data_IF_646631811254
#
_entry.id   IF_646631811254
#
_cell.length_a   1.000
_cell.length_b   1.000
_cell.length_c   1.000
_cell.angle_alpha   90.00
_cell.angle_beta   90.00
_cell.angle_gamma   90.00
#
_symmetry.space_group_name_H-M   'P 1'
#
loop_
_entity.id
_entity.type
_entity.pdbx_description
1 polymer ?
#
# COMPACT_ATOMS: atom_id res chain seq x y z
N UNK A 1 23.47 -1.78 -14.42
CA UNK A 1 23.24 -3.45 -13.82
C UNK A 1 22.30 -3.48 -14.71
N UNK A 2 22.36 -5.10 -15.27
CA UNK A 2 21.24 -5.62 -15.90
C UNK A 2 20.05 -6.30 -15.21
N UNK A 3 19.24 -5.78 -15.08
CA UNK A 3 18.04 -5.59 -14.41
C UNK A 3 18.04 -7.24 -14.82
N UNK A 4 17.80 -8.57 -13.97
CA UNK A 4 17.35 -9.43 -15.13
C UNK A 4 15.80 -9.54 -14.75
N UNK A 5 15.74 -9.78 -16.02
CA UNK A 5 14.36 -10.00 -16.77
C UNK A 5 13.18 -10.58 -15.48
N UNK A 6 13.70 -11.55 -14.26
CA UNK A 6 13.37 -12.31 -13.52
C UNK A 6 12.69 -11.33 -12.13
N UNK A 7 13.71 -9.77 -12.15
CA UNK A 7 13.77 -9.00 -11.05
C UNK A 7 12.80 -7.90 -12.03
N UNK A 8 12.54 -7.20 -13.08
CA UNK A 8 11.46 -6.80 -13.70
C UNK A 8 9.86 -6.98 -13.38
N UNK A 9 10.11 -8.64 -13.56
CA UNK A 9 8.60 -9.13 -13.57
C UNK A 9 8.08 -8.91 -11.85
N UNK A 10 9.34 -9.76 -11.48
CA UNK A 10 9.10 -9.62 -9.51
C UNK A 10 8.70 -8.23 -8.97
N UNK A 11 9.23 -7.24 -9.50
CA UNK A 11 8.86 -5.80 -9.32
C UNK A 11 7.33 -5.19 -9.71
N UNK A 12 7.20 -6.06 -10.68
CA UNK A 12 5.67 -5.51 -11.56
C UNK A 12 4.91 -6.00 -10.70
N UNK A 13 4.97 -7.31 -10.77
CA UNK A 13 4.09 -8.29 -9.45
C UNK A 13 3.59 -7.98 -8.33
N UNK A 14 5.01 -7.46 -7.42
CA UNK A 14 5.41 -6.73 -6.14
C UNK A 14 4.43 -5.50 -5.98
N UNK A 15 3.74 -5.33 -6.77
CA UNK A 15 3.32 -3.76 -6.91
C UNK A 15 1.99 -4.26 -7.16
N UNK A 16 1.60 -5.13 -7.87
CA UNK A 16 0.14 -5.81 -8.40
C UNK A 16 -0.60 -6.22 -7.11
N UNK A 17 0.08 -7.47 -6.74
CA UNK A 17 -0.26 -8.17 -5.54
C UNK A 17 -0.60 -7.77 -4.41
N UNK A 18 -0.06 -6.52 -3.66
CA UNK A 18 -0.99 -5.73 -2.65
C UNK A 18 -2.17 -5.15 -2.60
N UNK A 19 -1.88 -4.08 -4.25
CA UNK A 19 -3.34 -3.78 -4.56
C UNK A 19 -4.17 -5.03 -4.22
N UNK A 20 -4.17 -5.91 -4.68
CA UNK A 20 -5.31 -6.87 -4.40
C UNK A 20 -5.43 -7.63 -3.25
N UNK A 21 -4.43 -7.77 -2.61
CA UNK A 21 -4.75 -8.18 -1.22
C UNK A 21 -5.33 -7.41 -0.08
N UNK A 22 -4.96 -6.28 -0.30
CA UNK A 22 -5.50 -4.96 0.08
C UNK A 22 -6.84 -4.90 -0.28
N UNK A 23 -7.06 -4.71 -1.14
CA UNK A 23 -8.38 -4.53 -1.74
C UNK A 23 -9.60 -5.67 -1.73
N UNK A 24 -9.21 -6.86 -1.72
CA UNK A 24 -9.91 -8.39 -1.78
C UNK A 24 -10.03 -8.59 -0.23
N UNK A 25 -8.95 -7.78 0.75
CA UNK A 25 -8.66 -8.38 1.84
C UNK A 25 -10.05 -7.13 3.05
N UNK A 26 -9.94 -6.37 2.36
CA UNK A 26 -11.03 -5.04 2.70
C UNK A 26 -12.29 -5.32 2.45
N UNK A 27 -12.88 -5.46 1.12
CA UNK A 27 -13.75 -5.68 0.98
C UNK A 27 -14.58 -7.00 1.94
N UNK A 28 -13.46 -8.28 2.37
CA UNK A 28 -13.73 -9.13 3.09
C UNK A 28 -14.35 -9.13 4.22
N UNK A 29 -13.15 -8.10 5.16
CA UNK A 29 -14.16 -7.61 6.29
C UNK A 29 -14.47 -6.49 6.59
N UNK A 30 -15.05 -6.29 5.18
CA UNK A 30 -15.86 -4.65 5.39
C UNK A 30 -17.39 -5.67 5.37
N UNK A 31 -17.51 -6.73 4.22
CA UNK A 31 -18.73 -7.49 4.52
C UNK A 31 -18.91 -7.86 5.65
N UNK A 32 -18.17 -8.27 6.68
CA UNK A 32 -18.46 -9.33 7.44
C UNK A 32 -18.99 -7.76 8.56
N UNK A 33 -18.34 -6.82 8.72
CA UNK A 33 -18.63 -6.05 9.48
C UNK A 33 -19.82 -5.73 9.45
N UNK A 34 -20.30 -5.30 8.13
CA UNK A 34 -21.56 -4.30 7.97
C UNK A 34 -22.68 -5.69 8.44
N UNK A 35 -22.77 -6.60 8.51
CA UNK A 35 -23.77 -7.55 9.14
C UNK A 35 -23.09 -8.24 10.25
N UNK A 36 -22.98 -7.50 11.32
CA UNK A 36 -22.55 -7.84 12.65
C UNK A 36 -23.29 -9.12 13.37
N UNK A 37 -24.24 -9.21 12.90
CA UNK A 37 -25.44 -10.21 13.64
C UNK A 37 -24.86 -11.76 13.00
N UNK A 38 -23.91 -12.12 11.96
CA UNK A 38 -23.31 -13.41 11.47
C UNK A 38 -21.51 -13.14 11.08
N UNK A 39 -21.36 -12.54 12.50
CA UNK A 39 -19.86 -13.09 12.93
C UNK A 39 -19.55 -13.81 13.00
N UNK A 40 -20.25 -14.59 14.16
CA UNK A 40 -19.59 -15.99 14.28
C UNK A 40 -19.74 -17.24 13.24
N UNK A 41 -21.00 -16.77 12.19
CA UNK A 41 -20.94 -17.71 10.78
C UNK A 41 -19.93 -17.49 9.54
N UNK A 42 -19.29 -16.28 9.76
CA UNK A 42 -18.35 -16.06 8.76
C UNK A 42 -17.12 -15.74 9.24
N UNK A 43 -16.75 -15.78 10.18
CA UNK A 43 -14.87 -16.45 11.22
C UNK A 43 -14.30 -16.67 9.88
N UNK A 44 -14.74 -17.32 8.95
CA UNK A 44 -13.42 -17.81 7.56
C UNK A 44 -13.48 -16.86 7.38
N UNK A 45 -14.36 -16.02 6.47
CA UNK A 45 -14.18 -14.95 5.93
C UNK A 45 -13.57 -13.51 6.11
N UNK A 46 -13.66 -13.47 7.79
CA UNK A 46 -13.32 -12.23 8.13
C UNK A 46 -11.20 -12.21 8.82
N UNK A 47 -10.91 -13.60 8.79
CA UNK A 47 -10.13 -14.27 9.19
C UNK A 47 -9.22 -14.35 7.76
N UNK A 48 -9.85 -14.84 6.56
CA UNK A 48 -9.07 -14.63 5.37
C UNK A 48 -8.91 -13.64 4.75
N UNK A 49 -9.83 -12.56 5.14
CA UNK A 49 -9.52 -10.88 4.76
C UNK A 49 -8.06 -10.49 5.57
N UNK A 50 -8.47 -10.59 6.74
CA UNK A 50 -7.57 -10.19 7.65
C UNK A 50 -6.19 -10.92 7.89
N UNK A 51 -5.85 -11.65 6.93
CA UNK A 51 -4.89 -12.53 6.48
C UNK A 51 -4.29 -11.84 5.16
N UNK A 52 -5.14 -11.89 4.05
CA UNK A 52 -4.86 -10.93 3.12
C UNK A 52 -4.22 -9.65 3.34
N UNK A 53 -4.79 -8.97 4.32
CA UNK A 53 -4.25 -7.17 4.93
C UNK A 53 -2.61 -7.78 5.16
N UNK A 54 -2.65 -8.74 6.28
CA UNK A 54 -1.06 -9.22 6.41
C UNK A 54 -0.28 -9.28 5.34
N UNK A 55 -1.44 -10.22 4.38
CA UNK A 55 -0.17 -10.49 3.44
C UNK A 55 0.24 -9.55 2.37
N UNK A 56 -0.57 -8.23 2.23
CA UNK A 56 -0.31 -6.60 1.55
C UNK A 56 0.81 -6.37 2.17
N UNK A 57 0.63 -6.38 4.16
CA UNK A 57 2.13 -5.19 4.87
C UNK A 57 3.57 -6.40 4.11
N UNK A 58 3.53 -7.79 4.37
CA UNK A 58 4.95 -8.17 3.64
C UNK A 58 5.20 -7.74 2.21
N UNK A 59 4.36 -7.95 1.44
CA UNK A 59 4.69 -7.07 -0.19
C UNK A 59 5.20 -6.29 -0.32
N UNK A 60 4.23 -5.16 0.67
CA UNK A 60 4.96 -3.75 0.82
C UNK A 60 6.28 -3.66 1.52
N UNK A 61 6.48 -4.37 2.07
CA UNK A 61 8.17 -4.43 2.96
C UNK A 61 8.64 -5.09 1.88
N UNK A 62 8.59 -6.11 1.06
CA UNK A 62 9.63 -6.70 -0.46
C UNK A 62 9.36 -5.41 -1.38
N UNK A 63 8.59 -4.68 -1.66
CA UNK A 63 8.94 -3.70 -2.35
C UNK A 63 9.66 -2.67 -2.33
N UNK A 64 9.80 -2.05 -0.81
CA UNK A 64 11.18 -1.72 -0.36
C UNK A 64 12.07 -2.51 -0.15
N UNK A 65 12.68 -3.55 0.23
CA UNK A 65 14.02 -4.29 -0.32
C UNK A 65 13.98 -4.70 -1.46
N UNK A 66 13.10 -4.92 -2.52
CA UNK A 66 13.76 -5.12 -3.53
C UNK A 66 14.15 -3.53 -4.71
N UNK A 67 13.52 -2.36 -4.23
CA UNK A 67 14.12 -1.47 -4.41
C UNK A 67 15.00 -0.65 -4.18
N UNK A 68 15.43 -1.20 -3.07
CA UNK A 68 16.91 -0.73 -2.01
C UNK A 68 18.22 -1.04 -3.01
N UNK A 69 18.27 -2.00 -4.06
CA UNK A 69 19.96 -1.91 -4.37
C UNK A 69 19.65 -0.73 -5.11
N UNK A 70 18.45 -0.75 -6.45
CA UNK A 70 18.36 0.55 -7.41
C UNK A 70 18.89 1.66 -6.87
N UNK A 71 18.11 2.02 -5.92
CA UNK A 71 17.91 3.64 -5.18
C UNK A 71 19.27 3.75 -4.24
N UNK A 72 20.09 2.92 -4.08
CA UNK A 72 21.46 3.02 -3.21
C UNK A 72 22.44 3.39 -3.74
N UNK A 73 22.36 3.03 -5.63
CA UNK A 73 23.32 3.23 -6.45
C UNK A 73 23.65 4.58 -6.90
N UNK A 74 22.40 5.36 -6.82
CA UNK A 74 22.04 6.79 -6.61
C UNK A 74 22.13 8.25 -5.68
N UNK A 75 21.63 6.95 -4.41
CA UNK A 75 20.94 8.30 -3.38
C UNK A 75 20.48 7.46 -2.56
N UNK A 76 21.57 6.93 -1.33
CA UNK A 76 21.75 5.84 -0.13
C UNK A 76 20.43 6.51 0.72
N UNK A 77 20.86 7.72 0.49
CA UNK A 77 19.70 8.52 2.08
C UNK A 77 18.59 7.97 1.77
N UNK A 78 17.85 8.23 0.28
CA UNK A 78 16.45 8.13 -0.04
C UNK A 78 16.08 6.62 -0.12
N UNK A 79 17.50 5.60 -0.35
CA UNK A 79 17.12 4.00 -0.38
C UNK A 79 16.63 3.91 0.84
N UNK A 80 17.59 4.07 1.95
CA UNK A 80 16.96 4.10 3.18
C UNK A 80 15.93 4.42 4.31
N UNK A 81 15.77 6.21 3.52
CA UNK A 81 14.35 6.69 3.92
C UNK A 81 13.27 5.95 3.28
N UNK A 82 13.11 5.02 2.48
CA UNK A 82 12.22 5.06 1.31
C UNK A 82 11.81 3.51 2.02
N UNK A 83 13.08 2.62 2.65
CA UNK A 83 12.75 0.97 3.23
C UNK A 83 12.28 1.62 4.50
N UNK A 84 12.55 2.10 5.28
CA UNK A 84 12.48 2.90 6.46
C UNK A 84 10.73 3.34 6.27
N UNK A 85 10.18 3.59 5.59
CA UNK A 85 8.70 4.11 5.27
C UNK A 85 8.18 2.83 4.72
N UNK A 86 8.50 2.03 4.63
CA UNK A 86 7.82 0.82 3.84
C UNK A 86 7.40 0.03 5.00
N UNK A 87 8.43 -0.34 6.08
CA UNK A 87 8.97 -1.05 6.95
C UNK A 87 7.77 0.10 8.22
N UNK A 88 7.67 1.09 8.36
CA UNK A 88 6.75 1.65 9.49
C UNK A 88 5.64 1.81 9.23
N UNK A 89 4.72 1.79 7.18
CA UNK A 89 3.71 1.60 6.86
C UNK A 89 3.02 0.20 7.28
N UNK A 90 3.84 -0.94 6.26
CA UNK A 90 3.60 -2.20 7.35
C UNK A 90 3.63 -2.62 8.61
N UNK A 91 4.18 -2.01 9.74
CA UNK A 91 3.94 -1.87 11.13
C UNK A 91 2.57 -1.13 11.33
N UNK A 92 2.40 -0.03 11.30
CA UNK A 92 0.99 0.59 11.07
C UNK A 92 -0.05 -0.18 10.59
N UNK A 93 0.11 -0.93 9.27
CA UNK A 93 -1.10 -1.51 8.80
C UNK A 93 -1.40 -2.64 9.73
N UNK A 94 -0.51 -3.43 10.24
CA UNK A 94 -0.36 -4.87 10.91
C UNK A 94 -1.12 -4.39 12.24
N UNK A 95 -1.07 -3.30 13.34
CA UNK A 95 -1.65 -2.62 14.21
C UNK A 95 -2.95 -2.45 14.18
N UNK A 96 -3.29 -1.93 12.53
CA UNK A 96 -4.84 -1.82 12.18
C UNK A 96 -5.60 -3.51 12.03
N UNK A 97 -4.55 -4.46 11.72
CA UNK A 97 -5.49 -5.90 11.31
C UNK A 97 -5.54 -6.14 13.01
N UNK A 98 -4.50 -5.90 14.06
CA UNK A 98 -4.67 -6.34 15.39
C UNK A 98 -6.05 -5.90 16.00
N UNK A 99 -6.43 -4.24 15.57
CA UNK A 99 -7.57 -4.07 15.81
C UNK A 99 -8.92 -4.68 15.35
N UNK A 100 -8.86 -4.86 14.07
CA UNK A 100 -9.99 -5.92 13.20
C UNK A 100 -9.93 -7.20 14.11
N UNK A 101 -8.49 -8.48 14.79
CA UNK A 101 -8.99 -9.56 15.04
C UNK A 101 -9.36 -9.32 16.62
N UNK A 102 -8.93 -8.16 17.29
CA UNK A 102 -9.97 -7.92 18.51
C UNK A 102 -11.23 -7.86 18.42
N UNK A 103 -12.10 -7.09 17.45
CA UNK A 103 -13.08 -7.17 16.84
C UNK A 103 -13.85 -8.52 16.77
N UNK A 104 -13.20 -9.14 16.29
CA UNK A 104 -13.92 -10.74 15.77
C UNK A 104 -13.68 -11.61 17.23
N UNK A 105 -12.86 -11.45 18.05
CA UNK A 105 -13.16 -11.44 19.90
C UNK A 105 -14.15 -11.26 20.84
N UNK A 106 -14.81 -10.14 20.26
CA UNK A 106 -15.82 -9.36 20.91
C UNK A 106 -16.84 -10.64 20.26
N UNK A 107 -17.40 -10.91 19.03
CA UNK A 107 -17.77 -11.47 18.16
C UNK A 107 -19.77 -11.36 19.06
N UNK A 108 -20.61 -11.92 19.10
CA UNK A 108 -21.51 -11.87 19.56
C UNK A 108 -22.45 -11.34 20.92
N UNK A 109 -21.00 -10.90 21.58
CA UNK A 109 -21.01 -10.40 22.93
C UNK A 109 -20.49 -8.71 22.44
N UNK A 110 -20.60 -8.34 21.07
CA UNK A 110 -20.76 -6.96 20.64
C UNK A 110 -21.97 -5.79 20.98
N UNK A 111 -23.02 -6.73 20.41
CA UNK A 111 -24.87 -6.20 20.44
C UNK A 111 -24.07 -5.71 22.58
N UNK A 112 -23.60 -5.61 23.63
CA UNK A 112 -23.61 -5.43 24.70
C UNK A 112 -22.54 -4.70 25.07
N UNK A 113 -21.44 -4.14 23.98
CA UNK A 113 -19.98 -3.57 23.95
C UNK A 113 -20.09 -2.52 22.79
N UNK A 114 -20.80 -2.18 22.37
CA UNK A 114 -21.22 -1.14 20.83
C UNK A 114 -19.96 0.06 21.18
N UNK A 115 -19.57 0.38 22.55
CA UNK A 115 -18.58 1.82 22.54
C UNK A 115 -17.67 1.11 22.05
N UNK A 116 -16.86 -0.09 22.89
CA UNK A 116 -15.30 -1.12 22.23
C UNK A 116 -15.06 -1.08 20.70
N UNK A 117 -16.42 -1.66 20.29
CA UNK A 117 -16.68 -1.76 18.91
C UNK A 117 -16.29 -0.90 18.09
N UNK A 118 -16.76 0.43 18.45
CA UNK A 118 -16.58 1.80 17.72
C UNK A 118 -15.30 2.15 17.98
N UNK A 119 -14.62 2.26 19.40
CA UNK A 119 -13.30 2.86 19.59
C UNK A 119 -12.00 1.68 18.64
N UNK A 120 -12.80 0.26 18.59
CA UNK A 120 -11.90 -0.76 17.90
C UNK A 120 -11.49 -0.54 16.37
N UNK A 121 -13.15 -0.10 15.74
CA UNK A 121 -13.04 0.14 14.14
C UNK A 121 -12.60 1.48 14.10
N UNK A 122 -12.31 2.96 14.94
CA UNK A 122 -11.86 3.57 14.92
C UNK A 122 -10.56 3.12 14.70
N UNK A 123 -10.04 2.78 15.45
CA UNK A 123 -8.53 2.38 15.63
C UNK A 123 -8.03 1.94 14.47
N UNK A 124 -8.55 0.71 13.68
CA UNK A 124 -8.14 0.37 12.81
C UNK A 124 -8.61 1.28 11.53
N UNK A 125 -8.96 2.41 11.51
CA UNK A 125 -9.14 3.10 10.49
C UNK A 125 -8.56 4.58 11.20
N UNK A 126 -8.09 5.11 11.93
CA UNK A 126 -6.32 5.41 12.32
C UNK A 126 -5.52 5.35 11.88
N UNK A 127 -5.14 3.61 12.24
CA UNK A 127 -4.19 2.48 11.91
C UNK A 127 -4.03 2.82 10.03
N UNK A 128 -4.98 2.58 8.96
CA UNK A 128 -4.73 3.39 7.96
C UNK A 128 -4.46 4.19 7.65
N UNK A 129 -5.20 5.43 7.61
CA UNK A 129 -4.50 6.63 7.61
C UNK A 129 -3.44 6.69 7.80
N UNK A 130 -2.84 6.88 8.81
CA UNK A 130 -1.22 6.78 9.16
C UNK A 130 -0.55 5.93 8.38
N UNK A 131 -0.95 4.79 8.55
CA UNK A 131 0.01 4.12 7.21
C UNK A 131 0.01 4.86 5.77
N UNK A 132 -1.29 5.09 5.31
CA UNK A 132 -1.19 5.54 4.11
C UNK A 132 -0.58 7.52 3.76
N UNK A 133 -0.23 8.20 4.69
CA UNK A 133 0.77 9.27 5.19
C UNK A 133 1.97 8.86 5.23
N UNK A 134 2.47 8.03 5.68
CA UNK A 134 3.87 7.66 5.54
C UNK A 134 4.23 6.86 4.40
N UNK A 135 3.16 5.89 3.55
CA UNK A 135 3.49 5.63 2.47
C UNK A 135 3.65 6.76 1.38
N UNK A 136 2.87 7.60 1.35
CA UNK A 136 2.70 8.85 0.59
C UNK A 136 3.67 9.32 0.52
N UNK A 137 4.22 9.98 1.54
CA UNK A 137 5.68 10.87 2.01
C UNK A 137 6.68 9.80 1.55
N UNK A 138 6.68 8.74 1.89
CA UNK A 138 7.75 7.99 1.25
C UNK A 138 8.40 7.66 -0.09
N UNK A 139 6.58 7.64 -0.75
CA UNK A 139 6.61 7.54 -2.10
C UNK A 139 6.80 8.44 -3.20
N UNK A 140 6.82 9.55 -2.61
CA UNK A 140 6.64 10.89 -3.07
C UNK A 140 8.23 11.01 -3.38
N UNK A 141 9.41 10.70 -2.63
CA UNK A 141 10.72 11.45 -2.76
C UNK A 141 11.03 10.03 -3.48
N UNK A 142 10.93 8.94 -3.35
CA UNK A 142 10.86 7.38 -4.59
C UNK A 142 10.65 7.98 -5.82
N UNK A 143 9.59 8.76 -6.41
CA UNK A 143 8.97 8.73 -7.40
C UNK A 143 9.72 10.00 -8.06
N UNK A 144 10.29 11.07 -7.06
CA UNK A 144 11.27 11.68 -7.59
C UNK A 144 12.89 11.27 -7.73
N UNK A 145 12.80 10.52 -7.19
CA UNK A 145 14.69 9.71 -7.30
C UNK A 145 14.46 9.01 -8.82
N UNK A 146 13.02 8.03 -9.42
CA UNK A 146 12.64 7.75 -10.54
C UNK A 146 12.76 8.39 -11.52
N UNK A 147 12.48 9.88 -11.65
CA UNK A 147 12.11 10.43 -12.47
C UNK A 147 13.52 11.03 -12.99
N UNK A 148 14.53 11.61 -12.04
CA UNK A 148 16.05 12.06 -12.16
C UNK A 148 16.60 10.94 -12.95
N UNK A 149 16.28 9.22 -12.43
CA UNK A 149 16.87 8.34 -13.16
C UNK A 149 16.76 7.86 -14.25
N UNK A 150 15.80 8.39 -15.20
CA UNK A 150 15.26 8.42 -16.38
C UNK A 150 14.96 6.75 -16.44
N UNK A 151 14.83 5.97 -15.89
CA UNK A 151 14.32 4.85 -15.98
C UNK A 151 13.23 4.21 -16.43
N UNK A 152 12.19 5.41 -16.37
CA UNK A 152 10.71 5.49 -16.70
C UNK A 152 10.29 6.48 -17.39
N UNK A 153 9.53 6.46 -18.46
CA UNK A 153 8.85 7.79 -18.84
C UNK A 153 8.76 8.72 -18.54
N UNK A 154 9.44 9.82 -18.42
CA UNK A 154 9.07 11.02 -17.85
C UNK A 154 7.97 11.61 -16.97
N UNK A 155 6.83 11.47 -17.64
CA UNK A 155 5.36 11.92 -17.14
C UNK A 155 4.71 10.12 -15.69
N UNK A 156 5.44 9.23 -15.97
CA UNK A 156 5.07 8.39 -15.20
C UNK A 156 5.42 8.56 -13.81
N UNK A 157 6.87 8.53 -12.87
CA UNK A 157 6.95 9.04 -11.97
C UNK A 157 6.53 10.53 -11.46
N UNK A 158 6.48 11.28 -12.45
CA UNK A 158 5.49 12.76 -12.38
C UNK A 158 4.18 12.38 -11.32
N UNK A 159 3.28 11.66 -12.69
CA UNK A 159 2.29 11.24 -11.80
C UNK A 159 1.88 10.93 -10.40
N UNK A 160 3.00 9.88 -10.66
CA UNK A 160 3.42 8.66 -9.12
C UNK A 160 3.03 9.78 -8.05
N UNK A 161 3.97 10.53 -8.43
CA UNK A 161 4.82 11.68 -7.21
C UNK A 161 3.37 12.55 -6.92
N UNK A 162 2.65 13.44 -7.57
CA UNK A 162 0.98 13.93 -7.66
C UNK A 162 0.13 12.91 -6.80
N UNK A 163 0.05 11.70 -7.24
CA UNK A 163 -0.59 10.66 -6.80
C UNK A 163 -0.41 10.39 -5.45
N UNK A 164 0.37 10.28 -4.71
CA UNK A 164 1.01 9.52 -3.21
C UNK A 164 1.39 11.23 -2.81
N UNK A 165 1.03 12.10 -3.11
CA UNK A 165 1.41 13.21 -2.49
C UNK A 165 -0.26 13.60 -1.87
N UNK A 166 -1.24 13.79 -3.06
CA UNK A 166 -2.55 13.41 -3.04
C UNK A 166 -3.12 12.80 -1.86
N UNK A 167 -2.52 11.23 -2.36
CA UNK A 167 -3.05 10.42 -1.23
C UNK A 167 -2.76 11.04 0.45
N UNK A 168 -1.59 11.25 0.62
CA UNK A 168 -0.94 11.71 1.95
C UNK A 168 -2.25 12.72 2.60
N UNK A 169 -2.50 13.68 1.41
CA UNK A 169 -3.25 14.84 2.07
C UNK A 169 -4.46 14.57 2.46
N UNK A 170 -4.76 13.61 1.43
CA UNK A 170 -6.52 12.59 1.48
C UNK A 170 -6.48 11.99 2.72
N UNK A 171 -5.48 11.51 3.24
CA UNK A 171 -5.37 10.61 4.45
C UNK A 171 -5.19 12.05 5.82
N UNK A 172 -4.47 12.99 5.46
CA UNK A 172 -4.50 14.05 6.61
C UNK A 172 -5.61 14.61 6.74
N UNK A 173 -6.54 15.02 5.80
CA UNK A 173 -7.92 15.62 5.49
C UNK A 173 -9.07 14.57 6.15
N UNK A 174 -9.03 13.35 6.26
CA UNK A 174 -9.67 12.15 6.77
C UNK A 174 -9.67 12.00 8.25
N UNK A 175 -8.26 12.60 8.56
CA UNK A 175 -8.12 12.65 9.83
C UNK A 175 -9.03 14.00 10.75
N UNK A 176 -8.92 15.08 9.86
CA UNK A 176 -10.19 16.15 10.30
C UNK A 176 -11.15 15.93 10.02
N UNK A 177 -11.85 14.76 9.44
CA UNK A 177 -12.98 14.19 9.23
C UNK A 177 -13.65 14.89 7.79
N UNK A 178 -12.81 15.30 7.18
CA UNK A 178 -13.51 15.86 5.77
C UNK A 178 -13.01 14.18 4.21
N UNK A 179 -14.07 13.71 4.37
CA UNK A 179 -14.10 12.73 3.01
C UNK A 179 -13.72 12.92 1.68
N UNK A 180 -12.28 12.84 2.18
CA UNK A 180 -11.57 13.46 0.18
C UNK A 180 -10.74 12.53 0.35
N UNK A 181 -10.42 11.37 0.83
CA UNK A 181 -9.34 10.47 1.55
C UNK A 181 -9.36 9.07 -0.05
N UNK A 182 -10.96 8.67 -0.47
CA UNK A 182 -11.11 8.42 -1.72
C UNK A 182 -10.83 8.88 -3.15
N UNK A 183 -10.97 9.77 -3.05
CA UNK A 183 -10.45 10.79 -3.99
C UNK A 183 -9.54 11.08 -4.52
N UNK A 184 -8.55 11.16 -4.02
CA UNK A 184 -7.19 11.53 -3.80
C UNK A 184 -6.28 10.17 -3.47
N UNK A 185 -6.61 9.44 -3.60
CA UNK A 185 -5.69 8.10 -3.62
C UNK A 185 -6.28 7.42 -4.95
N UNK A 186 -7.15 7.80 -5.85
CA UNK A 186 -7.69 7.19 -7.54
C UNK A 186 -6.16 7.52 -8.00
N UNK A 187 -5.66 9.00 -8.47
CA UNK A 187 -4.40 9.15 -8.83
C UNK A 187 -3.08 7.89 -9.01
N UNK A 188 -2.99 7.64 -7.31
CA UNK A 188 -2.10 7.00 -6.78
C UNK A 188 -2.21 5.50 -7.52
N UNK A 189 -3.44 4.81 -7.35
CA UNK A 189 -3.83 3.36 -7.61
C UNK A 189 -3.92 3.09 -9.21
N UNK A 190 -3.87 4.32 -10.15
CA UNK A 190 -3.82 4.20 -11.47
C UNK A 190 -2.53 3.89 -11.67
N UNK A 191 -1.50 4.64 -10.94
CA UNK A 191 -0.13 4.64 -11.31
C UNK A 191 0.51 3.66 -10.50
N UNK A 192 0.33 2.93 -10.05
CA UNK A 192 0.50 1.59 -9.18
C UNK A 192 -0.10 0.51 -10.70
N UNK A 193 -1.14 0.62 -10.84
CA UNK A 193 -1.62 -0.33 -11.80
C UNK A 193 -0.44 -0.10 -13.24
N UNK A 194 -0.73 1.05 -13.71
CA UNK A 194 0.01 1.43 -14.75
C UNK A 194 1.65 0.78 -14.63
N UNK A 195 2.30 1.26 -13.57
CA UNK A 195 3.52 0.90 -13.74
C UNK A 195 3.73 0.02 -13.70
N UNK A 196 3.06 -1.40 -12.53
CA UNK A 196 3.00 -2.94 -12.51
C UNK A 196 2.98 -2.96 -14.01
N UNK A 197 1.77 -3.16 -14.57
CA UNK A 197 1.03 -2.90 -15.67
C UNK A 197 2.72 -3.07 -16.79
N UNK A 198 2.94 -2.10 -16.96
CA UNK A 198 4.29 -1.75 -17.84
C UNK A 198 5.29 -2.45 -17.23
N UNK A 199 6.03 -1.95 -16.08
CA UNK A 199 7.14 -3.15 -15.54
C UNK A 199 6.62 -4.83 -16.07
N UNK A 200 5.77 -5.46 -16.21
CA UNK A 200 5.46 -7.08 -16.82
C UNK A 200 5.46 -6.86 -17.99
N UNK A 201 5.07 -5.80 -19.04
CA UNK A 201 5.26 -5.76 -20.51
C UNK A 201 6.15 -5.80 -20.85
N UNK A 202 6.55 -4.54 -20.44
CA UNK A 202 8.19 -3.86 -20.79
C UNK A 202 9.87 -4.84 -19.83
N UNK A 203 9.52 -5.74 -18.81
CA UNK A 203 10.00 -6.30 -18.27
C UNK A 203 10.98 -7.50 -19.87
N UNK A 204 10.54 -7.74 -20.82
CA UNK A 204 10.77 -8.08 -22.06
C UNK A 204 11.59 -7.24 -22.79
N UNK A 205 11.82 -6.08 -22.75
CA UNK A 205 12.43 -4.80 -23.82
C UNK A 205 13.61 -3.79 -22.63
N UNK A 206 14.77 -4.76 -22.98
CA UNK A 206 15.88 -3.95 -21.94
C UNK A 206 15.82 -2.11 -22.08
N UNK A 207 16.15 -2.24 -20.54
CA UNK A 207 16.52 -0.44 -20.59
C UNK A 207 17.54 -0.64 -21.27
N UNK A 208 17.87 -0.74 -22.47
CA UNK A 208 19.24 0.05 -23.07
C UNK A 208 19.29 1.74 -22.81
N UNK A 209 20.22 1.75 -22.18
CA UNK A 209 20.93 3.18 -21.82
C UNK A 209 20.45 3.71 -23.83
N UNK A 210 19.72 4.94 -23.87
CA UNK A 210 20.05 5.53 -25.77
C UNK A 210 21.33 5.74 -25.31
N UNK A 211 22.49 5.03 -25.86
CA UNK A 211 23.93 5.62 -26.92
C UNK A 211 22.98 6.65 -27.59
N UNK A 212 22.53 8.01 -27.42
CA UNK A 212 23.39 9.27 -28.16
C UNK A 212 24.08 9.01 -28.89
N UNK A 213 24.83 8.50 -29.99
CA UNK A 213 25.67 8.36 -30.93
C UNK A 213 25.88 9.93 -31.63
#
# INVERSE_FOLDING_TARGET
MNISRLHSRSLGALFLLPFFAYGIGTALVTSVLNEPEHLAGQRTLFVGGALLLLLNSLFVVGIGVLFFPILRERSPGIAVAYVCTRVMEALTLIVGVVFLLCILELGDSAQGQAPLFQLLSKGNFWAYQLAMIILGVGSVAFCLSLYRSRLLPSWLPLVGAAGYGLLALGSVLELFGLPWGILFSGPGGLFELVLGGWLIARGGRTVTPSVAA
#
